data_IF_120154568247
#
_entry.id   IF_120154568247
#
_cell.length_a   1.000
_cell.length_b   1.000
_cell.length_c   1.000
_cell.angle_alpha   90.00
_cell.angle_beta   90.00
_cell.angle_gamma   90.00
#
_symmetry.space_group_name_H-M   'P 1'
#
loop_
_entity.id
_entity.type
_entity.pdbx_description
1 polymer ?
#
# COMPACT_ATOMS: atom_id res chain seq x y z
N UNK A 1 14.60 3.34 25.15
CA UNK A 1 14.45 4.02 23.54
C UNK A 1 13.29 4.26 23.10
N UNK A 2 12.96 5.80 22.78
CA UNK A 2 11.83 6.30 22.52
C UNK A 2 11.45 5.69 21.03
N UNK A 3 10.19 5.33 20.80
CA UNK A 3 9.21 4.78 19.73
C UNK A 3 9.28 5.91 18.37
N UNK A 4 9.77 7.22 18.92
CA UNK A 4 9.99 8.48 18.22
C UNK A 4 10.98 7.93 17.21
N UNK A 5 12.68 7.55 17.66
CA UNK A 5 13.43 7.26 17.50
C UNK A 5 13.43 6.55 16.03
N UNK A 6 12.62 5.16 16.23
CA UNK A 6 12.64 4.18 15.54
C UNK A 6 11.33 4.59 14.03
N UNK A 7 10.89 5.31 14.69
CA UNK A 7 9.63 5.82 13.60
C UNK A 7 10.80 6.96 12.30
N UNK A 8 11.36 8.15 13.17
CA UNK A 8 12.58 8.62 12.40
C UNK A 8 13.65 8.25 11.58
N UNK A 9 14.31 6.99 11.89
CA UNK A 9 14.66 6.24 11.50
C UNK A 9 14.46 5.58 10.29
N UNK A 10 13.50 5.05 10.83
CA UNK A 10 12.50 4.11 9.36
C UNK A 10 12.09 5.58 7.99
N UNK A 11 11.62 6.05 8.44
CA UNK A 11 11.37 7.46 7.58
C UNK A 11 12.35 7.72 7.07
N UNK A 12 13.37 8.63 7.31
CA UNK A 12 14.49 8.42 6.68
C UNK A 12 15.19 7.63 5.85
N UNK A 13 15.36 6.47 6.29
CA UNK A 13 15.61 5.41 5.74
C UNK A 13 15.05 5.51 4.20
N UNK A 14 13.73 4.88 4.14
CA UNK A 14 12.90 4.78 3.13
C UNK A 14 13.03 5.69 2.34
N UNK A 15 12.88 7.30 2.68
CA UNK A 15 12.92 7.73 2.01
C UNK A 15 14.38 7.92 0.93
N UNK A 16 15.55 7.93 1.76
CA UNK A 16 16.70 7.95 1.14
C UNK A 16 16.51 6.88 -0.18
N UNK A 17 16.66 5.79 -0.02
CA UNK A 17 16.51 4.76 -0.69
C UNK A 17 15.22 4.95 -1.75
N UNK A 18 14.35 5.17 -1.70
CA UNK A 18 13.06 5.51 -2.40
C UNK A 18 13.55 6.42 -3.38
N UNK A 19 13.91 7.95 -2.74
CA UNK A 19 13.88 8.76 -3.65
C UNK A 19 15.76 8.90 -4.49
N UNK A 20 16.49 8.12 -3.46
CA UNK A 20 17.85 8.09 -4.51
C UNK A 20 17.53 7.06 -5.60
N UNK A 21 16.86 6.11 -5.37
CA UNK A 21 16.81 4.73 -6.81
C UNK A 21 15.94 5.53 -7.37
N UNK A 22 14.84 5.98 -7.63
CA UNK A 22 13.55 6.84 -8.59
C UNK A 22 14.55 8.00 -9.17
N UNK A 23 14.98 9.01 -7.88
CA UNK A 23 15.58 9.67 -8.78
C UNK A 23 16.61 9.67 -10.14
N UNK A 24 17.32 7.91 -10.11
CA UNK A 24 18.25 7.36 -11.06
C UNK A 24 17.38 7.33 -12.23
N UNK A 25 16.46 6.23 -11.80
CA UNK A 25 15.60 6.12 -12.69
C UNK A 25 14.79 7.33 -13.35
N UNK A 26 14.63 8.25 -13.14
CA UNK A 26 14.37 9.72 -13.64
C UNK A 26 15.03 9.84 -14.67
N UNK A 27 16.18 10.16 -14.23
CA UNK A 27 17.29 10.94 -14.96
C UNK A 27 17.47 9.67 -15.79
N UNK A 28 18.07 8.23 -15.52
CA UNK A 28 17.83 7.54 -16.55
C UNK A 28 16.86 7.17 -18.19
N UNK A 29 15.67 7.43 -17.59
CA UNK A 29 14.69 7.97 -18.31
C UNK A 29 14.73 8.70 -19.25
N UNK A 30 15.53 10.00 -19.30
CA UNK A 30 15.97 10.91 -20.55
C UNK A 30 16.70 10.39 -21.22
N UNK A 31 17.82 8.89 -20.90
CA UNK A 31 18.67 8.60 -21.95
C UNK A 31 17.72 7.13 -22.74
N UNK A 32 16.68 7.17 -22.34
CA UNK A 32 15.68 5.87 -23.21
C UNK A 32 15.51 4.49 -22.10
N UNK A 33 15.40 4.74 -20.76
CA UNK A 33 15.50 3.72 -20.24
C UNK A 33 13.94 3.98 -19.69
N UNK A 34 13.12 2.83 -19.41
CA UNK A 34 11.67 2.65 -19.08
C UNK A 34 11.41 1.31 -18.09
N UNK A 35 11.19 1.44 -17.49
CA UNK A 35 9.70 0.22 -16.42
C UNK A 35 8.79 -0.62 -17.07
N UNK A 36 8.65 -1.71 -17.14
CA UNK A 36 7.79 -2.40 -18.26
C UNK A 36 6.87 -3.10 -17.02
N UNK A 37 5.71 -2.57 -17.41
CA UNK A 37 4.32 -3.07 -16.34
C UNK A 37 4.28 -4.43 -16.42
N UNK A 38 4.76 -5.32 -17.99
CA UNK A 38 4.50 -6.63 -18.10
C UNK A 38 5.68 -6.99 -18.54
N UNK A 39 6.45 -7.83 -17.88
CA UNK A 39 7.99 -8.38 -18.57
C UNK A 39 7.75 -9.80 -19.09
N UNK A 40 8.37 -9.44 -20.52
CA UNK A 40 8.64 -10.46 -20.99
C UNK A 40 9.77 -11.15 -21.63
N UNK A 41 10.89 -10.67 -21.28
CA UNK A 41 12.18 -11.03 -21.66
C UNK A 41 13.08 -10.37 -19.90
N UNK A 42 14.12 -11.79 -19.84
CA UNK A 42 15.43 -11.35 -19.01
C UNK A 42 16.22 -9.80 -18.55
N UNK A 43 15.76 -9.06 -19.78
CA UNK A 43 16.03 -7.98 -19.99
C UNK A 43 15.08 -7.01 -18.91
N UNK A 44 14.02 -7.95 -19.58
CA UNK A 44 13.49 -6.42 -18.79
C UNK A 44 13.27 -6.78 -17.54
N UNK A 45 13.05 -7.87 -16.92
CA UNK A 45 13.20 -8.27 -15.72
C UNK A 45 14.45 -7.53 -15.13
N UNK A 46 15.49 -7.71 -15.70
CA UNK A 46 16.27 -6.60 -15.08
C UNK A 46 16.31 -5.40 -14.95
N UNK A 47 15.93 -4.81 -16.14
CA UNK A 47 15.48 -3.55 -16.20
C UNK A 47 14.62 -2.72 -14.83
N UNK A 48 13.79 -3.95 -14.23
CA UNK A 48 12.85 -3.63 -13.36
C UNK A 48 12.95 -3.82 -12.10
N UNK A 49 14.68 -4.38 -11.57
CA UNK A 49 15.04 -4.61 -10.60
C UNK A 49 15.01 -3.54 -9.39
N UNK A 50 15.93 -2.04 -10.32
CA UNK A 50 15.85 -1.04 -9.45
C UNK A 50 14.57 -0.47 -8.87
N UNK A 51 13.57 -0.72 -9.63
CA UNK A 51 11.79 0.33 -9.47
C UNK A 51 11.55 -1.01 -8.12
N UNK A 52 12.06 -1.90 -7.86
CA UNK A 52 11.75 -3.31 -7.17
C UNK A 52 12.13 -2.54 -5.56
N UNK A 53 13.17 -2.16 -5.90
CA UNK A 53 14.25 -1.80 -5.04
C UNK A 53 13.29 -0.40 -4.18
N UNK A 54 13.00 1.24 -5.21
CA UNK A 54 11.97 1.69 -4.77
C UNK A 54 10.96 1.28 -4.05
N UNK A 55 10.35 0.87 -4.82
CA UNK A 55 8.88 0.61 -4.12
C UNK A 55 9.03 -0.56 -3.06
N UNK A 56 10.37 -1.46 -2.67
CA UNK A 56 10.26 -2.14 -1.71
C UNK A 56 11.31 -1.19 -0.17
N UNK A 57 11.34 -0.28 -0.51
CA UNK A 57 12.18 0.78 -0.22
C UNK A 57 11.83 0.77 1.57
N UNK A 58 9.91 0.55 1.78
CA UNK A 58 9.50 0.46 3.05
C UNK A 58 10.05 -0.83 4.03
N UNK A 59 9.85 -2.23 3.13
CA UNK A 59 10.34 -3.09 3.40
C UNK A 59 11.28 -3.62 3.64
N UNK A 60 12.35 -3.22 3.06
CA UNK A 60 14.23 -3.27 3.64
C UNK A 60 14.34 -2.10 4.56
N UNK A 61 13.67 -0.82 4.68
CA UNK A 61 14.02 0.01 6.11
C UNK A 61 13.23 -0.61 7.25
N UNK A 62 12.60 -1.20 7.12
CA UNK A 62 11.64 -1.46 8.18
C UNK A 62 12.84 -3.12 8.55
N UNK A 63 13.25 -4.05 8.12
CA UNK A 63 14.11 -5.11 8.13
C UNK A 63 15.23 -4.05 9.08
N UNK A 64 15.71 -3.25 8.50
CA UNK A 64 16.69 -2.67 8.87
C UNK A 64 17.07 -2.16 9.99
N UNK A 65 15.31 -1.13 10.48
CA UNK A 65 16.10 -0.31 11.48
C UNK A 65 15.19 -1.32 12.71
N UNK A 66 14.35 -2.30 12.65
CA UNK A 66 14.01 -2.88 13.62
C UNK A 66 15.39 -3.99 14.53
N UNK A 67 16.03 -4.39 13.07
CA UNK A 67 16.95 -5.63 13.72
C UNK A 67 18.53 -4.09 14.38
N UNK A 68 18.69 -3.38 13.79
CA UNK A 68 19.65 -2.64 14.55
C UNK A 68 18.77 -1.72 15.52
N UNK A 69 17.67 -1.50 15.91
CA UNK A 69 17.37 -1.30 17.36
C UNK A 69 17.09 -2.49 18.12
N UNK A 70 17.52 -3.55 17.84
CA UNK A 70 16.90 -4.98 19.06
C UNK A 70 15.70 -5.35 19.08
N UNK A 71 14.41 -4.70 17.97
CA UNK A 71 13.14 -5.32 18.15
C UNK A 71 12.80 -6.44 17.33
N UNK A 72 14.25 -7.13 16.56
CA UNK A 72 13.90 -8.73 16.20
C UNK A 72 15.21 -8.90 16.22
N UNK A 73 15.52 -10.68 16.40
CA UNK A 73 16.45 -11.41 16.67
C UNK A 73 16.95 -11.78 15.18
N UNK A 74 16.18 -11.46 14.12
CA UNK A 74 16.37 -12.09 12.53
C UNK A 74 15.67 -11.98 11.48
N UNK A 75 15.87 -12.04 10.26
CA UNK A 75 14.94 -12.29 8.96
C UNK A 75 14.26 -12.87 8.86
N UNK A 76 14.35 -14.32 9.76
CA UNK A 76 13.20 -14.76 9.81
C UNK A 76 12.13 -14.56 10.58
N UNK A 77 12.25 -13.94 12.20
CA UNK A 77 11.44 -13.36 13.21
C UNK A 77 10.93 -12.19 12.48
N UNK A 78 11.46 -11.54 11.46
CA UNK A 78 10.39 -9.99 10.68
C UNK A 78 9.29 -10.90 9.65
N UNK A 79 9.69 -12.10 8.81
CA UNK A 79 9.20 -12.79 7.99
C UNK A 79 8.02 -13.45 9.06
N UNK A 80 8.19 -14.15 9.52
CA UNK A 80 6.96 -14.77 10.94
C UNK A 80 5.98 -13.33 11.23
N UNK A 81 6.40 -12.36 11.72
CA UNK A 81 5.92 -11.01 11.85
C UNK A 81 5.01 -10.21 10.25
N UNK A 82 5.45 -10.24 9.40
CA UNK A 82 5.16 -9.59 8.06
C UNK A 82 3.91 -10.87 7.88
N UNK A 83 3.90 -12.04 7.89
CA UNK A 83 3.11 -13.09 7.20
C UNK A 83 2.64 -14.15 8.29
N UNK A 84 2.23 -13.31 9.33
CA UNK A 84 1.22 -13.86 10.57
C UNK A 84 0.46 -13.81 10.37
N UNK A 85 -0.44 -14.83 9.16
CA UNK A 85 -1.50 -15.11 8.68
C UNK A 85 -2.98 -16.27 9.71
N UNK A 86 -2.19 -16.29 10.82
CA UNK A 86 -3.34 -16.56 12.03
C UNK A 86 -4.59 -15.49 12.50
N UNK A 87 -5.17 -15.73 11.68
CA UNK A 87 -6.41 -14.69 12.42
C UNK A 87 -7.81 -15.32 12.07
N UNK A 88 -8.76 -14.07 12.76
CA UNK A 88 -10.48 -14.69 12.69
C UNK A 88 -10.49 -14.30 11.24
N UNK A 89 -11.59 -15.29 10.95
CA UNK A 89 -12.20 -15.13 9.66
C UNK A 89 -13.02 -14.05 9.11
N UNK A 90 -13.57 -13.39 9.99
CA UNK A 90 -14.64 -12.14 10.03
C UNK A 90 -13.61 -10.79 9.65
N UNK A 91 -12.00 -11.12 9.68
CA UNK A 91 -11.36 -10.18 9.43
C UNK A 91 -11.16 -9.87 8.02
N UNK A 92 -11.06 -11.18 7.39
CA UNK A 92 -10.69 -11.93 5.88
C UNK A 92 -11.37 -11.13 5.01
N UNK A 93 -12.94 -11.50 5.88
CA UNK A 93 -14.12 -11.30 4.94
C UNK A 93 -14.22 -9.89 5.19
N UNK A 94 -14.04 -8.89 5.97
CA UNK A 94 -13.44 -7.65 5.87
C UNK A 94 -12.76 -6.70 5.07
N UNK A 95 -11.59 -7.72 4.78
CA UNK A 95 -10.72 -7.30 3.90
C UNK A 95 -11.42 -7.55 2.89
N UNK A 96 -11.78 -8.42 2.36
CA UNK A 96 -12.61 -9.03 0.80
C UNK A 96 -14.18 -7.78 0.90
N UNK A 97 -14.84 -8.22 1.60
CA UNK A 97 -15.35 -6.83 1.68
C UNK A 97 -15.57 -5.20 1.43
N UNK A 98 -14.28 -4.51 1.48
CA UNK A 98 -13.73 -3.58 1.68
C UNK A 98 -13.17 -3.29 0.30
N UNK A 99 -12.71 -4.72 -0.23
CA UNK A 99 -11.95 -4.44 -1.67
C UNK A 99 -13.63 -4.54 -2.45
N UNK A 100 -14.28 -5.79 -2.61
CA UNK A 100 -15.52 -5.48 -2.96
C UNK A 100 -16.76 -3.69 -2.95
N UNK A 101 -16.54 -3.33 -2.25
CA UNK A 101 -17.30 -2.21 -1.48
C UNK A 101 -16.65 -1.20 -2.72
N UNK A 102 -15.00 -1.02 -2.48
CA UNK A 102 -14.68 0.11 -3.34
C UNK A 102 -14.89 -0.23 -4.65
N UNK A 103 -14.65 -1.39 -5.47
CA UNK A 103 -14.49 -1.39 -6.75
C UNK A 103 -16.48 -1.31 -7.15
N UNK A 104 -17.08 -1.96 -6.33
CA UNK A 104 -18.84 -2.00 -6.86
C UNK A 104 -19.25 -0.66 -6.81
N UNK A 105 -18.73 0.17 -6.06
CA UNK A 105 -18.92 1.48 -6.06
C UNK A 105 -18.56 2.63 -7.02
N UNK A 106 -17.39 2.32 -7.46
CA UNK A 106 -16.98 2.86 -9.15
C UNK A 106 -17.76 2.36 -9.91
N UNK A 107 -18.33 1.07 -10.05
CA UNK A 107 -19.24 0.39 -11.62
C UNK A 107 -20.31 1.21 -11.02
N UNK A 108 -21.05 1.37 -10.03
CA UNK A 108 -22.28 1.83 -9.58
C UNK A 108 -22.54 3.40 -9.78
N UNK A 109 -21.51 4.52 -9.72
CA UNK A 109 -21.02 6.04 -9.99
C UNK A 109 -21.13 5.87 -11.23
N UNK A 110 -20.07 5.09 -11.96
CA UNK A 110 -19.73 5.16 -13.51
C UNK A 110 -20.25 4.43 -14.75
N UNK A 111 -21.22 3.84 -14.30
CA UNK A 111 -22.25 2.66 -15.08
C UNK A 111 -21.43 2.06 -16.09
N UNK A 112 -20.14 1.84 -15.94
CA UNK A 112 -19.17 1.14 -16.61
C UNK A 112 -18.74 -0.04 -15.91
N UNK A 113 -18.84 -1.42 -16.46
CA UNK A 113 -18.95 -2.80 -15.90
C UNK A 113 -17.75 -3.71 -16.64
N UNK A 114 -17.13 -2.63 -17.35
CA UNK A 114 -16.31 -2.78 -18.65
C UNK A 114 -15.10 -3.87 -17.94
N UNK A 115 -14.38 -4.69 -17.81
CA UNK A 115 -12.86 -5.49 -17.62
C UNK A 115 -11.89 -5.22 -18.59
N UNK A 116 -11.12 -4.38 -18.30
CA UNK A 116 -9.80 -4.21 -19.19
C UNK A 116 -9.04 -5.59 -19.33
N UNK A 117 -8.99 -6.26 -18.27
CA UNK A 117 -8.06 -7.81 -18.28
C UNK A 117 -9.13 -8.63 -17.87
N UNK A 118 -9.00 -9.79 -18.20
CA UNK A 118 -9.82 -11.00 -17.97
C UNK A 118 -9.71 -11.04 -16.28
N UNK A 119 -10.84 -11.65 -15.80
CA UNK A 119 -10.58 -11.62 -13.75
C UNK A 119 -9.67 -12.67 -13.68
N UNK A 120 -9.25 -13.78 -14.45
CA UNK A 120 -8.13 -14.44 -14.05
C UNK A 120 -6.55 -13.88 -13.29
N UNK A 121 -6.57 -12.99 -14.31
CA UNK A 121 -5.15 -12.08 -14.89
C UNK A 121 -5.01 -11.52 -12.75
N UNK A 122 -6.25 -11.77 -11.68
CA UNK A 122 -6.27 -11.35 -10.28
C UNK A 122 -5.60 -12.07 -10.01
N UNK A 123 -5.60 -13.25 -9.66
CA UNK A 123 -4.88 -14.42 -9.39
C UNK A 123 -3.53 -14.65 -10.20
N UNK A 124 -3.06 -14.44 -11.30
CA UNK A 124 -1.64 -14.22 -11.67
C UNK A 124 -0.61 -13.45 -11.31
N UNK A 125 -1.83 -12.07 -11.18
CA UNK A 125 -1.32 -10.76 -10.51
C UNK A 125 -0.89 -10.88 -9.02
N UNK A 126 -1.38 -12.35 -8.17
CA UNK A 126 -0.86 -12.01 -6.70
C UNK A 126 0.33 -12.03 -6.03
N UNK A 127 1.12 -12.69 -6.83
CA UNK A 127 2.92 -12.84 -6.46
C UNK A 127 3.17 -11.90 -6.59
N UNK A 128 3.27 -10.90 -7.84
CA UNK A 128 3.96 -9.88 -8.34
C UNK A 128 3.41 -9.13 -7.22
N UNK A 129 1.97 -8.54 -7.22
CA UNK A 129 1.43 -7.29 -6.44
C UNK A 129 1.97 -7.42 -4.42
N UNK A 130 2.00 -9.37 -4.42
CA UNK A 130 2.23 -9.23 -2.97
C UNK A 130 3.85 -8.75 -2.79
N UNK A 131 5.27 -9.21 -3.86
CA UNK A 131 6.42 -8.23 -3.87
C UNK A 131 6.28 -6.83 -3.66
N UNK A 132 5.76 -6.24 -5.11
CA UNK A 132 5.56 -5.05 -5.45
C UNK A 132 5.16 -4.50 -4.64
N UNK A 133 3.97 -4.47 -4.51
CA UNK A 133 2.75 -3.54 -3.19
C UNK A 133 2.99 -4.36 -2.02
N UNK A 134 2.42 -5.61 -2.06
CA UNK A 134 1.89 -6.11 -0.05
C UNK A 134 2.92 -5.85 0.44
N UNK A 135 4.52 -6.15 0.30
CA UNK A 135 5.34 -5.91 0.98
C UNK A 135 5.88 -4.23 1.50
N UNK A 136 5.01 -3.59 0.82
CA UNK A 136 5.10 -2.24 1.48
C UNK A 136 4.50 -1.90 2.83
N UNK A 137 4.23 -2.75 3.45
CA UNK A 137 3.25 -2.51 4.79
C UNK A 137 3.94 -2.93 5.41
N UNK A 138 4.75 -4.14 5.33
CA UNK A 138 5.88 -4.33 6.35
C UNK A 138 6.53 -3.20 7.03
N UNK A 139 6.66 -2.04 6.12
CA UNK A 139 7.17 -1.12 6.93
C UNK A 139 6.18 -0.02 7.32
N UNK A 140 5.27 0.59 6.90
CA UNK A 140 3.95 1.02 7.02
C UNK A 140 3.41 0.63 8.47
N UNK A 141 3.07 -0.74 7.93
CA UNK A 141 2.27 -1.13 9.71
C UNK A 141 2.67 -2.13 10.11
N UNK A 142 4.36 -2.22 10.30
CA UNK A 142 5.31 -2.78 11.20
C UNK A 142 5.39 -1.69 11.81
N UNK A 143 5.75 -0.35 11.42
CA UNK A 143 6.35 0.71 12.44
C UNK A 143 5.53 1.43 12.58
N UNK A 144 5.29 2.69 11.02
CA UNK A 144 4.55 3.91 10.95
C UNK A 144 3.87 3.91 11.57
N UNK A 145 2.43 3.52 11.34
CA UNK A 145 0.65 3.71 11.51
C UNK A 145 1.08 3.48 13.24
N UNK A 146 1.36 2.27 13.34
CA UNK A 146 1.19 1.90 14.60
C UNK A 146 1.42 2.97 15.82
N UNK A 147 2.55 2.81 15.66
CA UNK A 147 3.30 4.36 16.26
C UNK A 147 2.67 5.51 16.49
N UNK A 148 2.05 6.14 15.35
CA UNK A 148 1.35 7.22 15.41
C UNK A 148 0.24 6.97 16.00
N UNK A 149 -0.78 6.00 15.80
CA UNK A 149 -2.00 5.84 16.47
C UNK A 149 -1.57 5.28 17.69
N UNK A 150 -0.66 4.75 18.86
CA UNK A 150 -0.32 5.07 20.03
C UNK A 150 -0.17 6.57 20.44
N UNK A 151 0.01 7.74 19.95
CA UNK A 151 0.49 8.86 19.99
C UNK A 151 -0.54 9.56 19.54
N UNK A 152 -1.23 9.59 18.34
CA UNK A 152 -2.75 10.69 18.15
C UNK A 152 -3.44 9.88 17.87
N UNK A 153 -3.84 8.30 17.98
CA UNK A 153 -5.03 7.93 18.05
C UNK A 153 -5.76 7.56 16.73
N UNK A 154 -6.75 7.13 16.07
CA UNK A 154 -7.04 6.61 15.09
C UNK A 154 -6.83 7.07 13.61
N UNK A 155 -7.60 8.72 13.94
CA UNK A 155 -7.98 9.55 13.25
C UNK A 155 -6.72 10.19 12.56
N UNK A 156 -6.04 10.89 13.41
CA UNK A 156 -4.38 11.76 13.12
C UNK A 156 -3.84 10.54 12.46
N UNK A 157 -3.29 9.21 12.86
CA UNK A 157 -2.65 8.19 12.11
C UNK A 157 -2.53 7.65 10.98
N UNK A 158 -3.95 7.67 10.90
CA UNK A 158 -4.32 7.68 9.73
C UNK A 158 -3.69 8.59 8.54
N UNK A 159 -4.07 10.09 9.07
CA UNK A 159 -3.76 11.05 7.95
C UNK A 159 -2.34 11.44 8.02
N UNK A 160 -1.58 11.03 9.29
CA UNK A 160 -0.06 11.37 9.12
C UNK A 160 0.66 10.39 8.43
N UNK A 161 0.36 9.09 8.21
CA UNK A 161 0.22 7.88 7.07
C UNK A 161 0.21 8.30 5.93
N UNK A 162 -0.85 8.82 5.62
CA UNK A 162 -1.49 9.41 4.52
C UNK A 162 -0.46 10.13 4.00
N UNK A 163 -0.01 11.31 4.46
CA UNK A 163 0.68 12.40 3.70
C UNK A 163 2.07 11.77 3.47
N UNK A 164 2.98 11.13 4.69
CA UNK A 164 3.54 10.42 4.37
C UNK A 164 4.23 9.45 3.21
N UNK A 165 2.60 8.51 2.75
CA UNK A 165 2.70 7.63 1.90
C UNK A 165 2.40 8.55 0.65
N UNK A 166 1.84 9.50 0.36
CA UNK A 166 1.73 10.38 -0.70
C UNK A 166 3.04 10.58 -1.02
N UNK A 167 3.76 11.23 -0.27
CA UNK A 167 5.08 12.16 -0.56
C UNK A 167 6.39 11.27 -0.99
N UNK A 168 6.29 9.62 -0.67
CA UNK A 168 6.76 8.84 -1.03
C UNK A 168 6.55 8.25 -2.13
N UNK A 169 5.44 8.25 -2.78
CA UNK A 169 4.97 8.19 -4.22
C UNK A 169 5.14 9.00 -5.08
N UNK A 170 5.75 10.65 -4.80
CA UNK A 170 5.71 11.53 -5.69
C UNK A 170 6.39 10.99 -6.81
N UNK A 171 7.77 10.56 -6.47
CA UNK A 171 8.62 10.26 -7.53
C UNK A 171 8.13 8.87 -8.80
N UNK A 172 7.12 8.15 -8.18
CA UNK A 172 6.79 7.75 -9.04
C UNK A 172 5.68 7.61 -10.38
N UNK A 173 5.35 9.30 -10.26
CA UNK A 173 4.66 10.02 -11.48
C UNK A 173 5.66 10.60 -12.41
N UNK A 174 7.05 10.15 -12.33
CA UNK A 174 8.07 10.89 -13.06
C UNK A 174 9.16 9.55 -13.63
N UNK A 175 8.69 8.10 -13.18
CA UNK A 175 9.34 7.18 -13.62
C UNK A 175 9.28 6.62 -15.41
N UNK A 176 9.52 6.89 -16.04
CA UNK A 176 8.98 6.28 -17.85
C UNK A 176 8.60 5.00 -17.64
N UNK A 177 7.34 4.17 -18.11
CA UNK A 177 7.36 3.24 -18.29
C UNK A 177 5.78 2.66 -17.51
N UNK A 178 6.24 3.50 -15.85
CA UNK A 178 4.97 3.47 -15.27
C UNK A 178 3.80 3.81 -15.46
N UNK A 179 2.45 3.28 -15.58
CA UNK A 179 0.85 3.76 -15.36
C UNK A 179 1.24 5.30 -15.08
N UNK A 180 2.01 5.95 -13.77
CA UNK A 180 1.73 7.13 -13.00
C UNK A 180 2.56 8.12 -14.30
N UNK A 181 3.78 7.58 -14.22
CA UNK A 181 4.52 8.40 -15.27
C UNK A 181 4.17 8.48 -16.65
N UNK A 182 2.96 7.53 -17.21
CA UNK A 182 2.47 7.88 -18.44
C UNK A 182 1.65 8.49 -18.50
N UNK A 183 1.31 9.46 -17.37
CA UNK A 183 -0.20 10.40 -16.99
C UNK A 183 -1.30 9.31 -17.15
N UNK A 184 -1.60 8.07 -17.49
CA UNK A 184 -2.32 7.55 -17.59
C UNK A 184 -3.19 7.11 -15.89
N UNK A 185 -2.73 7.40 -14.88
CA UNK A 185 -2.91 7.92 -13.40
C UNK A 185 -3.06 9.25 -12.98
N UNK A 186 -4.29 10.16 -12.76
CA UNK A 186 -4.18 11.75 -12.35
C UNK A 186 -3.63 11.27 -10.63
N UNK A 187 -2.80 12.04 -10.84
CA UNK A 187 -1.94 12.24 -9.49
C UNK A 187 -3.34 12.57 -8.23
N UNK A 188 -3.73 13.68 -8.08
CA UNK A 188 -4.60 13.83 -6.82
C UNK A 188 -5.88 13.20 -6.89
N UNK A 189 -6.29 12.34 -7.50
CA UNK A 189 -7.11 11.06 -7.36
C UNK A 189 -6.15 9.86 -6.76
N UNK A 190 -5.02 10.06 -7.18
CA UNK A 190 -4.04 8.44 -6.33
C UNK A 190 -4.18 9.19 -5.40
N UNK A 191 -4.02 10.71 -4.58
CA UNK A 191 -3.44 11.05 -3.64
C UNK A 191 -5.34 10.21 -2.56
N UNK A 192 -6.02 11.27 -3.35
CA UNK A 192 -7.23 10.51 -2.29
C UNK A 192 -7.30 9.66 -1.75
N UNK A 193 -7.51 8.15 -2.97
CA UNK A 193 -7.26 6.94 -2.98
C UNK A 193 -6.19 6.42 -1.61
N UNK A 194 -4.94 6.82 -1.41
CA UNK A 194 -4.13 6.59 -0.45
C UNK A 194 -4.39 7.37 0.59
N UNK A 195 -4.93 8.13 0.41
CA UNK A 195 -5.90 8.72 2.07
C UNK A 195 -6.83 7.89 2.48
N UNK A 196 -7.35 6.88 1.98
CA UNK A 196 -8.62 6.36 2.37
C UNK A 196 -7.80 5.14 2.88
N UNK A 197 -7.14 4.65 1.63
CA UNK A 197 -6.90 3.37 2.04
C UNK A 197 -5.31 2.96 3.46
N UNK A 198 -5.46 4.42 3.79
CA UNK A 198 -4.74 4.70 4.95
C UNK A 198 -5.75 4.57 6.63
N UNK A 199 -7.12 5.09 6.36
CA UNK A 199 -7.94 5.01 7.42
C UNK A 199 -8.74 3.08 7.08
N UNK A 200 -8.20 2.89 5.74
CA UNK A 200 -8.44 1.28 5.88
C UNK A 200 -7.60 0.22 6.72
N UNK A 201 -6.42 0.81 6.18
CA UNK A 201 -5.23 -0.17 7.05
C UNK A 201 -5.08 0.51 8.47
N UNK A 202 -5.44 1.32 9.05
CA UNK A 202 -6.05 1.87 10.57
C UNK A 202 -7.00 1.33 11.10
N UNK A 203 -8.02 0.57 9.96
CA UNK A 203 -8.85 0.42 10.78
C UNK A 203 -8.78 -1.50 10.96
N UNK A 204 -7.99 -1.69 10.18
CA UNK A 204 -7.49 -3.21 10.08
C UNK A 204 -6.76 -3.30 11.08
N UNK A 205 -5.92 -2.68 11.84
CA UNK A 205 -5.05 -2.22 12.37
C UNK A 205 -5.36 -2.75 13.87
N UNK A 206 -6.59 -1.69 13.84
CA UNK A 206 -7.29 -1.76 15.04
C UNK A 206 -8.18 -3.16 15.65
N UNK A 207 -8.62 -3.60 14.37
CA UNK A 207 -9.42 -4.77 14.99
C UNK A 207 -8.58 -6.17 14.76
N UNK A 208 -7.51 -6.36 14.16
CA UNK A 208 -6.60 -7.49 13.81
C UNK A 208 -5.70 -7.91 14.83
N UNK A 209 -5.36 -7.27 15.97
CA UNK A 209 -4.50 -7.57 16.30
C UNK A 209 -2.71 -8.01 16.07
N UNK A 210 -2.92 -9.61 16.30
CA UNK A 210 -1.08 -9.75 15.94
C UNK A 210 -0.83 -9.94 14.61
N UNK A 211 -2.05 -10.12 13.69
CA UNK A 211 -1.66 -10.15 12.36
C UNK A 211 -2.22 -8.85 11.70
N UNK A 212 -2.55 -7.96 12.56
CA UNK A 212 -2.24 -6.49 11.32
C UNK A 212 -1.70 -6.11 10.43
N UNK A 213 -0.19 -6.48 10.51
CA UNK A 213 0.49 -6.33 9.08
C UNK A 213 0.26 -7.05 8.07
N UNK A 214 0.21 -8.62 8.02
CA UNK A 214 -0.38 -9.63 7.21
C UNK A 214 -1.73 -9.05 6.66
N UNK A 215 -2.78 -8.65 7.62
CA UNK A 215 -4.00 -7.92 6.89
C UNK A 215 -3.92 -7.48 5.85
N UNK A 216 -3.04 -5.94 6.53
CA UNK A 216 -2.72 -5.23 5.47
C UNK A 216 -1.94 -5.69 3.92
N UNK A 217 -0.94 -6.25 3.90
CA UNK A 217 -0.41 -6.73 3.04
C UNK A 217 -1.33 -7.76 2.15
N UNK A 218 -2.01 -8.44 2.79
CA UNK A 218 -3.10 -9.17 1.83
C UNK A 218 -4.05 -8.16 1.38
N UNK A 219 -4.71 -6.65 1.76
CA UNK A 219 -5.49 -6.02 1.35
C UNK A 219 -4.65 -5.11 0.19
N UNK A 220 -3.39 -5.12 0.41
CA UNK A 220 -2.86 -4.01 -0.79
C UNK A 220 -2.36 -5.14 -1.97
N UNK A 221 -2.19 -6.27 -1.72
CA UNK A 221 -1.55 -7.30 -2.80
C UNK A 221 -3.50 -7.33 -3.62
N UNK A 222 -4.43 -7.79 -2.95
CA UNK A 222 -5.39 -7.83 -3.94
C UNK A 222 -5.75 -6.40 -4.47
N UNK A 223 -5.64 -5.30 -3.53
CA UNK A 223 -6.21 -4.24 -4.75
C UNK A 223 -4.92 -3.84 -5.44
N UNK A 224 -3.80 -4.11 -5.60
CA UNK A 224 -3.04 -4.01 -6.77
C UNK A 224 -3.33 -4.82 -7.60
N UNK A 225 -3.98 -6.34 -7.51
CA UNK A 225 -4.10 -7.04 -8.20
C UNK A 225 -5.51 -6.98 -9.06
N UNK A 226 -6.29 -6.43 -8.34
CA UNK A 226 -8.15 -5.70 -9.10
C UNK A 226 -7.71 -4.52 -9.85
N UNK A 227 -6.73 -3.50 -9.20
CA UNK A 227 -6.88 -2.58 -10.07
C UNK A 227 -6.46 -2.47 -11.52
N UNK A 228 -5.23 -3.14 -12.36
CA UNK A 228 -5.68 -3.39 -13.33
C UNK A 228 -6.67 -4.16 -14.17
N UNK A 229 -7.58 -4.37 -13.96
CA UNK A 229 -8.84 -5.26 -14.45
C UNK A 229 -9.73 -4.63 -14.66
N UNK A 230 -9.88 -3.57 -13.48
CA UNK A 230 -11.24 -2.37 -13.39
C UNK A 230 -10.39 -0.82 -13.21
N UNK A 231 -9.22 -0.98 -13.99
CA UNK A 231 -8.98 0.38 -14.49
C UNK A 231 -9.71 1.30 -15.08
N UNK A 232 -10.50 0.95 -15.88
CA UNK A 232 -11.34 2.24 -17.03
C UNK A 232 -12.08 2.92 -15.93
N UNK A 233 -13.18 2.28 -14.75
CA UNK A 233 -13.93 2.46 -14.02
C UNK A 233 -13.48 3.35 -12.82
N UNK A 234 -12.25 2.98 -12.23
CA UNK A 234 -11.48 3.86 -10.99
C UNK A 234 -11.22 5.12 -11.70
N UNK A 235 -11.24 5.72 -13.13
CA UNK A 235 -10.71 6.91 -13.49
C UNK A 235 -11.57 8.17 -13.68
N UNK A 236 -12.58 8.12 -12.62
CA UNK A 236 -13.89 9.22 -12.66
C UNK A 236 -13.13 9.88 -11.36
N UNK A 237 -13.46 11.27 -11.24
CA UNK A 237 -13.59 12.05 -10.05
C UNK A 237 -14.63 11.90 -9.22
N UNK A 238 -16.12 11.66 -9.53
CA UNK A 238 -17.17 11.33 -8.82
C UNK A 238 -16.80 10.06 -8.19
N UNK A 239 -16.39 8.74 -9.16
CA UNK A 239 -16.22 7.43 -8.36
C UNK A 239 -15.22 7.65 -7.27
N UNK A 240 -14.03 8.00 -7.66
CA UNK A 240 -12.74 8.39 -6.96
C UNK A 240 -13.39 9.08 -5.54
N UNK A 241 -14.22 10.22 -5.46
CA UNK A 241 -14.60 11.01 -4.27
C UNK A 241 -15.19 10.06 -3.44
N UNK A 242 -16.51 9.14 -4.29
CA UNK A 242 -17.78 8.69 -3.31
C UNK A 242 -16.88 7.27 -2.76
N UNK A 243 -16.40 6.39 -3.35
CA UNK A 243 -15.89 5.37 -3.08
C UNK A 243 -14.93 5.62 -2.33
N UNK A 244 -13.87 6.34 -2.18
CA UNK A 244 -13.35 6.85 -1.14
C UNK A 244 -13.13 7.55 0.03
N UNK A 245 -14.51 8.13 0.08
CA UNK A 245 -15.25 8.60 0.74
C UNK A 245 -15.89 7.62 1.41
N UNK A 246 -16.69 6.73 1.65
CA UNK A 246 -17.47 5.42 1.93
C UNK A 246 -16.46 4.51 2.45
N UNK A 247 -15.24 4.10 1.78
CA UNK A 247 -14.03 3.48 2.95
C UNK A 247 -13.24 4.39 4.40
N UNK A 248 -13.27 5.71 4.09
CA UNK A 248 -13.16 6.30 5.14
C UNK A 248 -13.84 5.78 6.05
N UNK A 249 -15.68 6.37 5.77
CA UNK A 249 -16.62 6.27 6.51
C UNK A 249 -16.77 4.98 7.36
N UNK A 250 -16.73 3.78 6.49
CA UNK A 250 -16.82 2.28 6.99
C UNK A 250 -15.77 1.91 7.75
N UNK A 251 -13.92 2.21 7.43
CA UNK A 251 -13.28 2.83 8.44
C UNK A 251 -13.23 3.22 9.90
N UNK A 252 -14.16 4.58 10.16
CA UNK A 252 -14.45 5.45 11.20
C UNK A 252 -15.65 4.51 11.83
N UNK A 253 -16.49 4.27 11.66
CA UNK A 253 -17.90 2.88 11.90
C UNK A 253 -17.14 1.66 12.44
N UNK A 254 -16.22 1.04 12.15
CA UNK A 254 -15.72 -0.07 12.52
C UNK A 254 -14.77 0.32 13.82
N UNK A 255 -13.88 0.76 13.53
CA UNK A 255 -13.11 1.29 14.93
C UNK A 255 -14.09 1.97 15.67
N UNK A 256 -14.92 2.82 15.82
CA UNK A 256 -15.96 3.04 16.47
C UNK A 256 -17.08 1.71 17.15
N UNK A 257 -17.09 1.03 16.47
CA UNK A 257 -17.87 -0.22 17.34
C UNK A 257 -16.97 -1.06 17.66
N UNK A 258 -15.90 -1.28 16.95
CA UNK A 258 -14.82 -1.95 17.85
C UNK A 258 -14.43 -1.63 19.48
N UNK A 259 -13.82 -0.11 19.50
CA UNK A 259 -13.97 0.14 20.90
C UNK A 259 -14.88 0.33 21.84
N UNK A 260 -16.15 0.68 21.15
CA UNK A 260 -17.49 -0.03 22.54
C UNK A 260 -17.34 -1.46 22.57
N UNK A 261 -17.13 -2.29 21.46
CA UNK A 261 -16.79 -4.05 22.15
C UNK A 261 -16.12 -3.92 23.02
N UNK A 262 -14.48 -3.74 23.49
CA UNK A 262 -13.79 -3.96 24.32
C UNK A 262 -13.63 -2.96 25.25
N UNK A 263 -14.67 -1.80 25.46
CA UNK A 263 -14.83 -1.51 27.20
C UNK A 263 -16.31 -1.93 27.62
#
# INVERSE_FOLDING_TARGET
>A
MTDKKIIVQFTMLTFCIAYVVSGALIILGQFGYSVYNWVHSLQQFVMNIPFAIYILSPAIASYIVLKKNNKIADFKEWLKTVFYFKNKISLYLFVVAGLALYFLIHIAVSGRTEMVLPFYTFFLSLPGGLIIGGLEEAGWMYILQPELDKEYGFVFSSIFAGIVWIFWHIPLFFIPGTNHGEGLINFWMFAVQLMAFRFFNGAIYKISGKGCVFMCVLFHTMFNAASPIFGTMTMTWLGTVVANTMIIVVSIITVVIYNKSVV
#
